data_IF_187449658805
#
_entry.id   IF_187449658805
#
_cell.length_a   1.000
_cell.length_b   1.000
_cell.length_c   1.000
_cell.angle_alpha   90.00
_cell.angle_beta   90.00
_cell.angle_gamma   90.00
#
_symmetry.space_group_name_H-M   'P 1'
#
loop_
_entity.id
_entity.type
_entity.pdbx_description
1 polymer ?
#
# COMPACT_ATOMS: atom_id res chain seq x y z
N UNK A 1 -14.24 -9.19 1.71
CA UNK A 1 -13.40 -8.96 2.60
C UNK A 1 -11.45 -8.01 1.63
N UNK A 2 -11.26 -7.34 3.24
CA UNK A 2 -10.38 -6.52 2.11
C UNK A 2 -8.63 -6.44 2.98
N UNK A 3 -7.82 -6.95 1.93
CA UNK A 3 -6.57 -7.35 2.12
C UNK A 3 -5.85 -5.94 1.38
N UNK A 4 -4.95 -5.23 2.50
CA UNK A 4 -3.71 -4.07 1.85
C UNK A 4 -2.15 -5.11 1.47
N UNK A 5 -1.63 -4.94 0.53
CA UNK A 5 -0.44 -5.47 0.18
C UNK A 5 0.35 -4.15 0.31
N UNK A 6 1.03 -3.91 1.44
CA UNK A 6 2.36 -2.67 1.83
C UNK A 6 3.42 -2.95 1.89
N UNK A 7 4.41 -2.62 1.69
CA UNK A 7 5.59 -2.46 1.80
C UNK A 7 6.45 -1.40 1.10
N UNK A 8 7.59 -1.09 1.05
CA UNK A 8 8.11 0.34 0.47
C UNK A 8 8.69 -0.20 -1.64
N UNK A 9 8.89 0.63 -2.16
CA UNK A 9 9.47 0.44 -3.58
C UNK A 9 10.74 -0.73 -3.47
N UNK A 10 10.29 -1.29 -4.47
CA UNK A 10 11.23 -2.88 -4.88
C UNK A 10 10.90 -4.00 -3.82
N UNK A 11 9.97 -3.73 -3.02
CA UNK A 11 9.57 -4.57 -2.44
C UNK A 11 8.90 -6.50 -3.08
N UNK A 12 8.54 -5.93 -3.89
CA UNK A 12 8.27 -7.09 -5.07
C UNK A 12 6.27 -7.09 -4.94
N UNK A 13 5.96 -5.79 -4.61
CA UNK A 13 4.60 -6.20 -4.85
C UNK A 13 3.56 -6.35 -5.70
N UNK A 14 3.60 -5.42 -6.91
CA UNK A 14 3.52 -5.82 -7.97
C UNK A 14 3.46 -7.54 -8.63
N UNK A 15 4.68 -7.77 -8.23
CA UNK A 15 4.76 -9.51 -8.73
C UNK A 15 3.75 -10.10 -7.59
N UNK A 16 3.78 -10.00 -6.49
CA UNK A 16 2.62 -10.37 -5.82
C UNK A 16 1.39 -10.58 -5.99
N UNK A 17 1.20 -9.04 -6.53
CA UNK A 17 -0.55 -8.80 -7.34
C UNK A 17 -0.86 -9.80 -8.53
N UNK A 18 0.18 -9.49 -9.36
CA UNK A 18 0.15 -10.36 -10.58
C UNK A 18 -0.14 -11.98 -10.03
N UNK A 19 0.42 -12.35 -9.25
CA UNK A 19 0.28 -13.84 -8.63
C UNK A 19 -0.88 -14.38 -8.12
N UNK A 20 -1.44 -13.05 -7.35
CA UNK A 20 -2.25 -13.00 -6.62
C UNK A 20 -3.92 -13.08 -7.53
N UNK A 21 -3.59 -12.65 -8.70
CA UNK A 21 -4.54 -12.12 -9.34
C UNK A 21 -5.06 -13.44 -10.13
N UNK A 22 -4.05 -14.65 -10.67
CA UNK A 22 -4.07 -15.85 -11.11
C UNK A 22 -4.75 -16.85 -10.06
N UNK A 23 -4.08 -16.66 -8.92
CA UNK A 23 -5.01 -17.43 -7.71
C UNK A 23 -6.20 -17.26 -7.23
N UNK A 24 -6.83 -15.89 -7.60
CA UNK A 24 -7.92 -15.39 -6.90
C UNK A 24 -8.81 -14.53 -8.06
N UNK A 25 -9.53 -15.11 -8.86
CA UNK A 25 -9.72 -14.43 -10.77
C UNK A 25 -11.06 -13.47 -10.52
N UNK A 26 -11.73 -13.91 -9.55
CA UNK A 26 -13.31 -12.91 -9.09
C UNK A 26 -12.57 -11.90 -8.02
N UNK A 27 -11.16 -12.04 -7.49
CA UNK A 27 -10.78 -10.82 -6.66
C UNK A 27 -11.07 -9.27 -7.49
N UNK A 28 -11.28 -8.24 -6.64
CA UNK A 28 -11.36 -6.80 -7.19
C UNK A 28 -9.90 -6.81 -7.01
N UNK A 29 -8.87 -6.61 -8.06
CA UNK A 29 -7.13 -6.18 -7.64
C UNK A 29 -7.53 -4.48 -7.87
N UNK A 30 -6.83 -3.68 -6.97
CA UNK A 30 -6.99 -2.52 -7.18
C UNK A 30 -5.10 -1.59 -6.28
N UNK A 31 -5.60 -0.60 -6.27
CA UNK A 31 -4.15 0.28 -6.14
C UNK A 31 -4.67 1.46 -5.30
N UNK A 32 -3.81 1.73 -4.43
CA UNK A 32 -3.76 3.66 -4.08
C UNK A 32 -2.71 4.28 -4.39
N UNK A 33 -2.09 5.43 -4.75
CA UNK A 33 -3.10 5.88 -5.74
C UNK A 33 -3.53 5.37 -6.88
N UNK A 34 -4.77 5.65 -7.56
CA UNK A 34 -5.10 5.56 -9.07
C UNK A 34 -6.50 4.21 -9.34
N UNK A 35 -6.82 3.80 -7.70
CA UNK A 35 -7.93 3.11 -8.01
C UNK A 35 -9.00 2.85 -8.56
N UNK A 36 -9.50 4.51 -8.84
CA UNK A 36 -10.67 5.09 -9.18
C UNK A 36 -10.29 5.99 -10.84
N UNK A 37 -11.57 6.72 -11.65
CA UNK A 37 -11.20 7.74 -12.41
C UNK A 37 -10.63 8.57 -12.21
N UNK A 38 -10.80 9.49 -10.86
CA UNK A 38 -10.62 10.67 -10.54
C UNK A 38 -8.92 10.59 -10.09
N UNK A 39 -8.73 9.27 -9.42
CA UNK A 39 -7.89 8.60 -8.73
C UNK A 39 -6.18 8.57 -9.51
N UNK A 40 -7.03 8.12 -10.97
CA UNK A 40 -5.63 8.71 -12.46
C UNK A 40 -5.35 9.26 -12.51
N UNK A 41 -6.24 10.87 -12.24
CA UNK A 41 -5.59 11.74 -12.30
C UNK A 41 -4.78 12.96 -11.09
N UNK A 42 -5.46 12.00 -10.49
CA UNK A 42 -4.60 12.70 -9.15
C UNK A 42 -3.15 11.85 -8.69
N UNK A 43 -3.17 10.90 -9.17
CA UNK A 43 -2.01 9.49 -9.37
C UNK A 43 -0.80 10.73 -10.47
N UNK A 44 -1.49 10.73 -11.56
CA UNK A 44 -0.19 12.30 -12.57
C UNK A 44 -0.45 12.69 -11.98
N UNK A 45 -1.11 14.27 -11.20
CA UNK A 45 -1.03 15.48 -10.42
C UNK A 45 0.42 14.78 -9.74
N UNK A 46 0.35 13.80 -8.61
CA UNK A 46 1.19 13.82 -7.39
C UNK A 46 2.61 13.30 -8.12
N UNK A 47 2.64 12.52 -9.47
CA UNK A 47 3.66 11.68 -9.62
C UNK A 47 4.37 12.41 -10.99
N UNK A 48 3.89 13.92 -11.36
CA UNK A 48 4.12 14.91 -12.46
C UNK A 48 4.64 16.28 -12.02
N UNK A 49 3.91 16.56 -10.73
CA UNK A 49 4.14 18.21 -10.37
C UNK A 49 5.68 17.86 -9.85
N UNK A 50 6.08 18.53 -9.67
CA UNK A 50 7.52 18.98 -8.98
C UNK A 50 7.06 20.24 -7.85
N UNK A 51 8.24 19.74 -6.88
CA UNK A 51 7.66 20.14 -5.18
C UNK A 51 6.73 20.65 -4.63
N UNK A 52 5.92 19.44 -5.36
CA UNK A 52 4.40 19.53 -4.36
C UNK A 52 4.46 19.91 -2.86
N UNK A 53 3.54 20.74 -2.39
CA UNK A 53 3.88 20.93 -0.84
C UNK A 53 3.78 20.45 0.16
N UNK A 54 4.05 19.38 1.20
CA UNK A 54 3.92 17.86 1.83
C UNK A 54 1.85 17.78 1.95
N UNK A 55 1.49 19.07 2.37
CA UNK A 55 0.11 19.65 2.84
C UNK A 55 -0.95 18.80 1.57
N UNK A 56 -0.51 19.43 0.53
CA UNK A 56 -1.03 19.65 -0.28
C UNK A 56 -1.32 17.99 -0.89
N UNK A 57 0.12 17.25 -0.73
CA UNK A 57 0.34 15.98 -1.45
C UNK A 57 -0.37 15.21 -0.66
N UNK A 58 -0.47 15.42 0.67
CA UNK A 58 -1.43 14.47 1.53
C UNK A 58 -2.87 14.62 1.26
N UNK A 59 -3.19 15.80 0.59
CA UNK A 59 -5.02 16.14 0.53
C UNK A 59 -5.30 15.41 -0.93
N UNK A 60 -4.27 15.63 -1.86
CA UNK A 60 -4.42 14.58 -2.62
C UNK A 60 -4.74 13.23 -2.82
N UNK A 61 -3.87 12.75 -1.67
CA UNK A 61 -4.10 11.39 -1.60
C UNK A 61 -5.36 10.62 -0.35
N UNK A 62 -5.56 11.83 0.55
CA UNK A 62 -6.95 11.61 0.46
C UNK A 62 -7.92 11.57 -0.06
N UNK A 63 -8.06 12.70 -0.91
CA UNK A 63 -8.80 12.53 -2.02
C UNK A 63 -8.91 11.65 -3.01
N UNK A 64 -8.26 10.71 -3.79
CA UNK A 64 -8.10 9.54 -4.30
C UNK A 64 -8.24 8.92 -3.76
N UNK A 65 -7.85 8.50 -1.98
CA UNK A 65 -8.50 7.34 -1.16
C UNK A 65 -10.40 7.38 -0.67
N UNK A 66 -10.82 8.66 -0.83
CA UNK A 66 -11.98 8.53 -0.84
C UNK A 66 -12.87 8.66 -1.59
N UNK A 67 -12.73 8.65 -3.21
CA UNK A 67 -12.86 8.71 -4.68
C UNK A 67 -13.24 6.89 -4.26
N UNK A 68 -11.41 6.52 -4.52
CA UNK A 68 -11.77 4.84 -4.24
C UNK A 68 -12.50 4.11 -3.28
N UNK A 69 -12.36 4.39 -2.03
CA UNK A 69 -13.71 3.97 -0.77
C UNK A 69 -14.80 4.36 -1.52
N UNK A 70 -15.71 5.01 -2.13
CA UNK A 70 -17.03 5.39 -3.06
C UNK A 70 -17.06 4.23 -3.92
N UNK A 71 -15.93 3.97 -4.87
CA UNK A 71 -16.18 3.55 -6.30
C UNK A 71 -16.03 2.23 -6.27
N UNK A 72 -14.71 1.67 -5.06
CA UNK A 72 -14.58 0.30 -5.06
C UNK A 72 -14.61 -0.38 -3.74
N UNK A 73 -14.32 0.34 -2.99
CA UNK A 73 -13.98 -0.63 -1.53
C UNK A 73 -15.40 -0.82 -1.39
N UNK A 74 -16.48 0.25 -0.85
CA UNK A 74 -18.05 0.04 -0.42
C UNK A 74 -18.36 -1.08 -1.39
N UNK A 75 -18.91 -0.71 -2.63
CA UNK A 75 -19.76 -1.13 -2.61
C UNK A 75 -19.43 -3.27 -3.35
N UNK A 76 -17.93 -3.44 -3.50
CA UNK A 76 -16.91 -4.50 -3.77
C UNK A 76 -17.34 -5.17 -1.67
N UNK A 77 -17.51 -4.63 -0.97
CA UNK A 77 -17.53 -4.87 0.15
C UNK A 77 -18.83 -5.69 0.59
N UNK A 78 -20.26 -4.32 0.47
CA UNK A 78 -21.07 -4.60 0.87
C UNK A 78 -21.59 -5.80 -0.46
N UNK A 79 -20.83 -6.17 -1.52
CA UNK A 79 -21.06 -7.52 -2.28
C UNK A 79 -20.35 -9.03 -2.06
N UNK A 80 -19.60 -8.54 -0.89
CA UNK A 80 -18.70 -9.98 0.14
C UNK A 80 -17.79 -10.32 -0.90
N UNK A 81 -17.14 -9.55 -1.93
CA UNK A 81 -16.28 -10.10 -2.61
C UNK A 81 -14.65 -9.44 -1.95
N UNK A 82 -13.40 -10.16 -2.35
CA UNK A 82 -12.28 -10.38 -1.94
C UNK A 82 -11.85 -8.92 -2.72
N UNK A 83 -10.89 -8.48 -2.02
CA UNK A 83 -10.55 -6.82 -2.59
C UNK A 83 -9.01 -6.99 -2.32
N UNK A 84 -8.03 -7.04 -3.34
CA UNK A 84 -6.33 -6.51 -2.69
C UNK A 84 -6.08 -5.85 -3.49
N UNK A 85 -5.66 -4.37 -2.37
CA UNK A 85 -5.50 -3.26 -2.61
C UNK A 85 -3.71 -3.37 -2.91
N UNK A 86 -3.09 -2.62 -3.54
CA UNK A 86 -1.75 -2.11 -3.59
C UNK A 86 -2.13 -0.78 -3.07
N UNK A 87 -0.88 -1.14 -1.57
CA UNK A 87 -1.43 0.10 -0.56
C UNK A 87 -2.72 0.58 -0.23
N UNK A 88 -3.19 1.12 0.82
CA UNK A 88 -3.76 1.37 1.66
C UNK A 88 -3.93 2.47 2.66
N UNK A 89 -4.53 2.79 3.42
CA UNK A 89 -4.57 4.07 4.44
C UNK A 89 -2.88 3.87 5.34
N UNK A 90 -2.42 2.78 5.60
CA UNK A 90 -1.43 2.15 6.44
C UNK A 90 -0.30 3.12 5.77
N UNK A 91 0.06 3.10 4.48
CA UNK A 91 0.90 4.26 3.51
C UNK A 91 0.70 5.33 3.64
N UNK A 92 -0.85 5.86 3.66
CA UNK A 92 -1.18 7.14 4.05
C UNK A 92 -0.70 8.15 4.64
N UNK A 93 -0.39 6.92 6.13
CA UNK A 93 -0.18 7.42 7.27
C UNK A 93 1.29 7.51 7.53
N UNK A 94 1.83 6.19 6.97
CA UNK A 94 3.23 5.68 6.68
C UNK A 94 4.02 6.95 6.31
N UNK A 95 3.86 7.32 5.08
CA UNK A 95 4.34 8.07 3.77
C UNK A 95 4.42 9.75 4.77
N UNK A 96 3.10 9.85 5.21
CA UNK A 96 2.48 11.76 5.84
C UNK A 96 3.69 12.11 6.74
N UNK A 97 4.94 12.78 6.58
CA UNK A 97 6.03 13.46 7.12
C UNK A 97 5.02 15.19 8.20
N UNK A 98 5.06 15.06 9.42
CA UNK A 98 4.93 15.59 10.25
C UNK A 98 3.24 16.64 10.19
N UNK A 99 2.23 15.78 9.75
CA UNK A 99 0.77 15.97 9.87
C UNK A 99 0.40 14.98 10.71
N UNK A 100 -0.11 16.01 12.02
CA UNK A 100 -0.04 15.18 13.40
C UNK A 100 -2.06 14.83 13.19
N UNK A 101 -3.04 15.19 12.81
CA UNK A 101 -3.93 14.53 11.88
C UNK A 101 -3.93 13.66 11.07
N UNK A 102 -2.48 12.99 10.62
CA UNK A 102 -2.81 11.81 9.64
C UNK A 102 -4.13 10.83 10.11
N UNK A 103 -3.83 10.49 11.19
CA UNK A 103 -4.34 9.65 11.34
C UNK A 103 -5.91 9.44 11.09
N UNK A 104 -6.13 10.62 11.51
CA UNK A 104 -7.74 10.97 11.97
C UNK A 104 -8.16 10.87 10.33
N UNK A 105 -7.28 11.79 9.74
CA UNK A 105 -8.10 11.92 8.03
C UNK A 105 -8.10 10.91 7.26
N UNK A 106 -6.92 10.18 7.46
CA UNK A 106 -6.80 8.67 6.82
C UNK A 106 -8.12 7.87 6.99
N UNK A 107 -8.26 7.61 8.33
CA UNK A 107 -9.52 7.05 9.09
C UNK A 107 -10.77 7.75 8.80
N UNK A 108 -11.07 9.00 8.48
CA UNK A 108 -12.24 9.29 7.84
C UNK A 108 -12.19 9.50 6.67
N UNK A 109 -11.01 9.47 5.50
CA UNK A 109 -11.20 9.04 4.19
C UNK A 109 -12.16 7.81 3.42
N UNK A 110 -11.77 6.98 4.64
CA UNK A 110 -12.22 5.38 4.28
C UNK A 110 -13.62 5.24 5.32
N UNK A 111 -14.34 6.53 6.10
CA UNK A 111 -15.21 5.90 6.71
C UNK A 111 -15.22 4.90 7.63
N UNK A 112 -13.98 4.93 8.44
CA UNK A 112 -13.97 3.95 9.73
C UNK A 112 -13.34 2.57 9.18
N UNK A 113 -13.13 2.19 8.01
CA UNK A 113 -13.06 1.28 7.05
C UNK A 113 -11.72 1.09 7.32
N UNK A 114 -11.10 -0.33 7.80
CA UNK A 114 -9.65 -1.17 7.71
C UNK A 114 -9.43 -1.86 6.76
N UNK A 115 -8.52 -2.04 6.65
CA UNK A 115 -8.39 -3.62 5.60
C UNK A 115 -8.24 -4.99 7.26
N UNK A 116 -8.94 -5.56 6.38
CA UNK A 116 -9.01 -7.42 7.28
C UNK A 116 -7.84 -7.94 7.62
N UNK A 117 -6.93 -7.44 6.81
CA UNK A 117 -5.81 -8.41 6.69
C UNK A 117 -4.71 -7.36 5.76
N UNK A 118 -3.08 -7.08 6.29
CA UNK A 118 -2.45 -6.18 6.08
C UNK A 118 -1.16 -7.19 5.48
N UNK A 119 -1.00 -7.34 4.14
CA UNK A 119 0.43 -8.06 3.92
C UNK A 119 1.37 -7.23 4.02
N UNK A 120 2.52 -7.27 4.30
CA UNK A 120 3.78 -6.53 5.34
C UNK A 120 4.93 -7.14 4.29
N UNK A 121 5.71 -6.92 3.02
CA UNK A 121 6.77 -7.40 2.66
C UNK A 121 7.94 -5.76 3.19
N UNK A 122 8.78 -6.98 3.83
CA UNK A 122 10.11 -6.16 4.27
C UNK A 122 11.20 -6.58 3.73
N UNK A 123 12.03 -5.70 3.61
CA UNK A 123 13.66 -5.61 3.42
C UNK A 123 14.59 -5.32 4.45
N UNK A 124 15.91 -6.28 4.42
CA UNK A 124 16.75 -5.51 4.67
C UNK A 124 17.59 -4.88 4.16
N UNK A 125 18.50 -3.72 4.67
CA UNK A 125 19.35 -2.73 4.08
C UNK A 125 20.25 -3.11 3.11
N UNK A 126 20.35 -4.65 2.82
CA UNK A 126 21.92 -4.92 2.12
C UNK A 126 20.86 -5.21 0.55
N UNK A 127 19.47 -6.02 0.70
CA UNK A 127 18.55 -6.46 -0.03
C UNK A 127 18.22 -4.95 -0.94
N UNK A 128 17.65 -4.21 -0.31
CA UNK A 128 17.12 -2.69 -0.95
C UNK A 128 18.06 -2.32 -1.63
N UNK A 129 19.18 -1.93 -1.35
CA UNK A 129 20.43 -1.77 -1.87
C UNK A 129 20.68 -2.53 -3.40
N UNK A 130 20.81 -3.85 -3.31
CA UNK A 130 20.93 -4.52 -4.50
C UNK A 130 20.10 -4.40 -5.50
N UNK A 131 18.53 -4.52 -5.00
CA UNK A 131 17.49 -4.14 -5.51
C UNK A 131 17.27 -3.32 -6.14
N UNK A 132 17.79 -1.79 -5.64
CA UNK A 132 18.07 -0.62 -6.16
C UNK A 132 19.06 -0.70 -7.40
N UNK A 133 20.01 -0.50 -6.94
CA UNK A 133 21.50 -1.01 -7.98
C UNK A 133 21.34 -1.67 -9.57
N UNK A 134 20.02 -2.31 -9.64
CA UNK A 134 19.12 -2.91 -11.02
C UNK A 134 18.36 -2.21 -11.42
N UNK A 135 17.93 -0.61 -11.22
CA UNK A 135 17.01 -0.25 -11.51
C UNK A 135 17.91 1.15 -12.26
N UNK A 136 17.18 1.90 -13.59
CA UNK A 136 17.49 2.80 -13.71
C UNK A 136 16.78 4.71 -12.88
N UNK A 137 17.70 5.09 -12.22
CA UNK A 137 17.64 6.44 -11.27
C UNK A 137 16.39 7.25 -11.28
N UNK A 138 15.14 7.01 -10.57
CA UNK A 138 13.82 7.15 -10.51
C UNK A 138 14.08 8.34 -8.70
N UNK A 139 13.44 9.59 -9.27
CA UNK A 139 13.46 10.18 -8.56
C UNK A 139 13.51 9.99 -6.73
N UNK A 140 12.99 8.45 -6.41
CA UNK A 140 12.27 8.54 -5.54
C UNK A 140 13.89 8.15 -4.89
N UNK A 141 15.17 7.74 -5.80
CA UNK A 141 16.37 7.48 -4.70
C UNK A 141 16.90 9.11 -3.88
N UNK A 142 16.60 9.61 -4.52
CA UNK A 142 16.97 11.26 -3.50
C UNK A 142 16.77 11.39 -2.16
N UNK A 143 15.50 10.69 -1.56
CA UNK A 143 15.26 10.25 -0.02
C UNK A 143 16.23 9.53 0.64
N UNK A 144 16.30 8.63 -0.20
CA UNK A 144 17.75 7.82 0.13
C UNK A 144 17.04 6.68 0.96
N UNK A 145 18.17 5.57 1.35
CA UNK A 145 18.07 4.02 1.71
C UNK A 145 17.53 4.30 3.21
N UNK A 146 17.91 4.99 4.01
CA UNK A 146 17.62 5.46 5.05
C UNK A 146 15.91 5.61 5.46
N UNK A 147 15.45 6.16 4.90
CA UNK A 147 14.32 6.78 4.55
C UNK A 147 13.06 5.85 4.48
N UNK A 148 13.70 5.26 3.00
CA UNK A 148 12.53 3.78 2.70
C UNK A 148 12.71 2.77 4.05
N UNK A 149 13.87 2.63 4.83
CA UNK A 149 13.55 2.06 5.67
C UNK A 149 12.84 2.64 7.40
N UNK A 150 13.38 3.83 7.10
CA UNK A 150 11.91 4.45 8.15
C UNK A 150 10.78 4.35 7.82
N UNK A 151 10.30 4.29 6.36
CA UNK A 151 9.10 4.64 6.18
C UNK A 151 8.59 2.78 6.53
N UNK A 152 9.37 1.89 6.35
CA UNK A 152 9.26 0.44 6.26
C UNK A 152 8.89 0.10 7.91
N UNK A 153 9.59 0.81 8.59
CA UNK A 153 9.25 1.13 10.28
C UNK A 153 8.25 1.27 10.76
N UNK A 154 7.96 2.20 10.14
CA UNK A 154 6.74 3.08 10.12
C UNK A 154 4.90 2.73 9.79
N UNK A 155 5.67 1.86 8.41
CA UNK A 155 4.32 1.03 7.92
C UNK A 155 3.77 -0.41 9.26
N UNK A 156 5.08 -0.75 9.49
CA UNK A 156 4.63 -2.03 10.91
C UNK A 156 3.94 -1.49 12.17
N UNK A 157 4.81 0.10 12.42
CA UNK A 157 4.14 0.76 13.55
C UNK A 157 2.61 1.17 13.28
N UNK A 158 2.49 1.58 12.05
CA UNK A 158 0.85 1.81 12.11
C UNK A 158 0.04 0.81 11.86
N UNK A 159 0.42 -0.25 11.54
CA UNK A 159 -0.23 -1.48 11.36
C UNK A 159 -0.64 -2.09 12.99
N UNK A 160 0.27 -2.54 13.80
CA UNK A 160 -0.08 -2.57 15.29
C UNK A 160 -1.01 -1.39 15.28
N UNK A 161 -0.81 0.13 15.29
CA UNK A 161 -1.39 0.90 16.80
C UNK A 161 -2.91 0.88 15.77
N UNK A 162 -3.01 0.57 14.41
CA UNK A 162 -4.55 0.76 13.99
C UNK A 162 -5.16 -0.92 14.20
N UNK A 163 -4.34 -1.99 14.86
CA UNK A 163 -4.57 -3.33 15.04
C UNK A 163 -5.57 -3.76 13.77
N UNK A 164 -4.85 -3.71 13.09
CA UNK A 164 -4.64 -4.68 11.93
C UNK A 164 -3.57 -5.85 11.71
N UNK A 165 -4.72 -7.32 11.55
CA UNK A 165 -4.37 -8.21 11.70
C UNK A 165 -3.15 -8.29 10.57
N UNK A 166 -1.79 -8.70 10.33
CA UNK A 166 -0.57 -8.37 10.13
C UNK A 166 0.38 -9.72 9.75
N UNK A 167 0.28 -10.09 8.46
CA UNK A 167 1.34 -10.95 7.83
C UNK A 167 2.28 -10.61 7.23
N UNK A 168 3.56 -10.20 7.90
CA UNK A 168 4.77 -9.86 7.46
C UNK A 168 5.70 -10.74 7.13
N UNK A 169 6.34 -10.67 5.74
CA UNK A 169 6.85 -11.39 4.79
C UNK A 169 8.27 -10.82 4.67
N UNK A 170 9.28 -11.76 5.09
CA UNK A 170 10.80 -11.44 4.39
C UNK A 170 10.56 -11.44 2.55
N UNK A 171 11.01 -10.22 2.32
CA UNK A 171 10.47 -10.30 0.68
C UNK A 171 11.86 -10.27 -0.36
N UNK A 172 12.64 -11.32 0.39
CA UNK A 172 13.86 -12.01 -0.24
C UNK A 172 13.81 -13.02 -0.52
N UNK A 173 12.47 -13.95 -0.09
CA UNK A 173 12.07 -15.29 -0.23
C UNK A 173 11.74 -15.45 -1.35
N UNK A 174 11.68 -16.70 -2.41
CA UNK A 174 11.18 -16.99 -3.48
C UNK A 174 10.04 -17.15 -3.56
N UNK A 175 9.96 -15.87 -4.59
CA UNK A 175 8.25 -15.43 -5.25
C UNK A 175 6.82 -16.43 -4.67
N UNK A 176 6.80 -17.92 -5.29
CA UNK A 176 5.70 -18.63 -4.74
C UNK A 176 6.04 -18.64 -3.19
N UNK A 177 6.92 -18.82 -2.45
CA UNK A 177 6.89 -18.96 -0.88
C UNK A 177 5.65 -17.84 -0.34
N UNK A 178 6.50 -16.92 -0.44
CA UNK A 178 5.60 -15.28 -0.85
C UNK A 178 3.97 -15.68 -0.39
N UNK A 179 3.75 -16.05 -2.24
CA UNK A 179 2.53 -16.15 -2.69
C UNK A 179 2.12 -16.78 -1.62
N UNK A 180 2.56 -18.17 -1.65
CA UNK A 180 1.33 -19.42 -0.88
C UNK A 180 1.24 -19.09 0.47
N UNK A 181 2.30 -18.16 1.25
CA UNK A 181 2.36 -17.58 2.45
C UNK A 181 0.88 -16.90 2.16
N UNK A 182 0.63 -15.85 1.74
CA UNK A 182 -0.60 -15.12 1.55
C UNK A 182 -1.80 -15.79 0.74
N UNK A 183 -1.46 -16.54 0.23
CA UNK A 183 -2.93 -17.25 0.18
C UNK A 183 -3.22 -18.46 1.08
N UNK A 184 -2.22 -18.50 1.72
CA UNK A 184 -2.81 -19.60 3.32
C UNK A 184 -3.59 -18.42 4.26
N UNK A 185 -3.16 -17.39 4.40
CA UNK A 185 -3.43 -16.40 5.53
C UNK A 185 -4.83 -16.17 4.79
N UNK A 186 -4.66 -15.33 3.60
CA UNK A 186 -6.24 -15.09 2.96
C UNK A 186 -7.07 -16.25 3.42
N UNK A 187 -6.77 -17.66 3.05
CA UNK A 187 -8.17 -18.72 3.07
C UNK A 187 -8.46 -18.96 4.86
N UNK A 188 -7.56 -18.37 5.39
CA UNK A 188 -7.78 -18.61 7.20
C UNK A 188 -8.28 -17.44 7.60
N UNK A 189 -9.07 -16.52 6.63
CA UNK A 189 -10.46 -15.49 7.49
C UNK A 189 -11.20 -15.97 7.20
#
# INVERSE_FOLDING_TARGET
MYVALEGIDTSGKSTQLEALSSYYPQAIITKEPGGSKIGQYIREMILHTPNLDSFCEFFLFLADRAQHYHEVLKPNLDSQKLIISDRSLISGIAYAKDIPQAIAYNHASMRGIKPHLCILLSLDEASLRARLGQKTHDKIEERGIAYMLEIQTRLQRFCALLEIRTLTLDATLPREQITQAIVREINAL
#
